data_IF_434226157472
#
_entry.id   IF_434226157472
#
_cell.length_a   1.000
_cell.length_b   1.000
_cell.length_c   1.000
_cell.angle_alpha   90.00
_cell.angle_beta   90.00
_cell.angle_gamma   90.00
#
_symmetry.space_group_name_H-M   'P 1'
#
loop_
_entity.id
_entity.type
_entity.pdbx_description
1 polymer ?
#
# COMPACT_ATOMS: atom_id res chain seq x y z
N UNK A 1 9.22 14.64 24.12
CA UNK A 1 8.23 15.00 23.05
C UNK A 1 6.93 15.12 23.78
N UNK A 2 6.50 16.39 23.87
CA UNK A 2 5.01 16.43 24.38
C UNK A 2 4.13 16.52 23.38
N UNK A 3 2.89 15.10 23.05
CA UNK A 3 1.48 15.08 21.66
C UNK A 3 0.87 16.37 22.16
N UNK A 4 0.47 16.74 21.04
CA UNK A 4 -0.80 17.63 21.49
C UNK A 4 -2.40 17.15 21.51
N UNK A 5 -3.04 17.76 21.77
CA UNK A 5 -4.49 16.96 22.02
C UNK A 5 -5.05 16.76 20.40
N UNK A 6 -4.94 17.34 19.93
CA UNK A 6 -4.96 16.89 18.09
C UNK A 6 -4.11 15.76 17.87
N UNK A 7 -3.08 15.70 18.23
CA UNK A 7 -2.23 14.98 17.65
C UNK A 7 -2.76 13.13 18.86
N UNK A 8 -3.33 13.43 19.92
CA UNK A 8 -3.75 12.61 20.61
C UNK A 8 -5.02 12.08 20.05
N UNK A 9 -6.01 12.85 19.66
CA UNK A 9 -7.23 12.29 19.18
C UNK A 9 -6.90 11.93 17.78
N UNK A 10 -5.88 11.40 17.34
CA UNK A 10 -5.84 10.72 15.71
C UNK A 10 -4.66 9.99 16.10
N UNK A 11 -4.08 9.21 16.91
CA UNK A 11 -3.58 8.04 17.41
C UNK A 11 -4.97 7.43 18.25
N UNK A 12 -5.91 7.73 18.95
CA UNK A 12 -7.49 6.91 18.69
C UNK A 12 -8.06 5.89 17.59
N UNK A 13 -8.62 5.01 18.21
CA UNK A 13 -9.01 3.81 17.38
C UNK A 13 -10.10 4.22 17.07
N UNK A 14 -10.96 4.92 17.24
CA UNK A 14 -12.33 5.79 17.33
C UNK A 14 -12.87 6.57 18.42
N UNK A 15 -13.60 8.10 17.58
CA UNK A 15 -14.26 8.70 18.53
C UNK A 15 -14.52 8.04 19.99
N UNK A 16 -15.52 6.87 19.64
CA UNK A 16 -15.63 6.81 21.50
C UNK A 16 -14.77 6.15 21.97
N UNK A 17 -13.33 5.78 21.81
CA UNK A 17 -11.84 5.91 22.54
C UNK A 17 -11.53 7.02 22.62
N UNK A 18 -11.60 7.81 22.14
CA UNK A 18 -11.12 9.82 22.14
C UNK A 18 -12.31 10.17 23.95
N UNK A 19 -13.34 9.76 23.59
CA UNK A 19 -14.53 10.53 24.53
C UNK A 19 -14.36 9.89 25.95
N UNK A 20 -13.97 8.07 25.57
CA UNK A 20 -13.84 7.74 26.95
C UNK A 20 -11.85 7.98 27.85
N UNK A 21 -11.01 8.23 26.73
CA UNK A 21 -9.62 8.35 26.96
C UNK A 21 -9.80 10.13 27.81
N UNK A 22 -10.05 11.30 27.05
CA UNK A 22 -10.69 12.70 27.95
C UNK A 22 -11.63 12.17 29.54
N UNK A 23 -12.30 11.18 29.12
CA UNK A 23 -13.16 10.95 30.67
C UNK A 23 -11.92 10.43 32.07
N UNK A 24 -11.03 9.89 31.30
CA UNK A 24 -9.62 9.62 32.27
C UNK A 24 -8.53 10.39 32.46
N UNK A 25 -8.60 11.59 31.86
CA UNK A 25 -8.07 12.70 32.10
C UNK A 25 -7.96 13.76 33.00
N UNK A 26 -7.92 13.14 34.34
CA UNK A 26 -7.95 13.61 35.44
C UNK A 26 -7.44 13.04 36.61
N UNK A 27 -6.55 13.31 37.43
CA UNK A 27 -5.63 13.70 38.53
C UNK A 27 -6.26 12.12 39.60
N UNK A 28 -7.63 12.30 39.99
CA UNK A 28 -8.42 11.50 40.77
C UNK A 28 -8.60 9.84 40.18
N UNK A 29 -8.49 9.59 38.76
CA UNK A 29 -8.63 8.34 38.14
C UNK A 29 -6.59 7.70 38.29
N UNK A 30 -5.77 8.52 38.41
CA UNK A 30 -4.65 8.00 38.26
C UNK A 30 -4.10 7.57 39.43
N UNK A 31 -3.44 6.98 40.35
CA UNK A 31 -2.68 6.38 41.34
C UNK A 31 -1.16 6.78 41.41
N UNK A 32 -1.03 6.73 40.31
CA UNK A 32 0.62 7.11 39.96
C UNK A 32 1.04 7.37 38.49
N UNK A 33 1.44 8.31 38.45
CA UNK A 33 1.65 9.39 37.15
C UNK A 33 3.36 9.06 37.32
N UNK A 34 3.96 8.73 36.22
CA UNK A 34 5.10 9.16 35.77
C UNK A 34 5.59 9.30 34.66
N UNK A 35 7.05 10.06 34.44
CA UNK A 35 7.38 10.25 33.18
C UNK A 35 8.77 10.29 32.94
N UNK A 36 9.29 10.05 32.12
CA UNK A 36 10.63 10.08 32.25
C UNK A 36 10.86 11.17 30.21
N UNK A 37 12.05 11.04 29.85
CA UNK A 37 12.23 11.48 28.39
C UNK A 37 12.24 10.91 27.58
N UNK A 38 11.76 9.42 27.57
CA UNK A 38 11.63 8.76 26.56
C UNK A 38 10.08 7.92 26.96
N UNK A 39 9.54 7.89 28.30
CA UNK A 39 8.23 7.23 28.22
C UNK A 39 7.19 7.76 29.68
N UNK A 40 5.80 7.57 29.12
CA UNK A 40 5.03 7.51 30.17
C UNK A 40 4.56 6.78 30.87
N UNK A 41 4.00 6.77 32.20
CA UNK A 41 3.57 5.42 32.62
C UNK A 41 2.59 5.23 33.97
N UNK A 42 1.38 5.13 34.36
CA UNK A 42 0.56 5.77 35.28
C UNK A 42 -0.09 4.43 35.60
N UNK A 43 -1.08 4.47 36.65
CA UNK A 43 -1.90 3.32 37.27
C UNK A 43 -3.09 3.72 37.18
N UNK A 44 -4.51 3.66 36.50
CA UNK A 44 -5.43 3.94 36.14
C UNK A 44 -6.15 3.04 37.36
N UNK A 45 -7.42 3.91 38.08
CA UNK A 45 -7.90 3.17 38.99
C UNK A 45 -9.05 2.50 38.38
N UNK A 46 -9.31 1.05 37.80
CA UNK A 46 -10.25 0.86 37.64
C UNK A 46 -11.34 0.07 37.77
N UNK A 47 -12.22 -0.54 37.63
CA UNK A 47 -13.51 -1.66 38.04
C UNK A 47 -12.99 -2.80 39.30
N UNK A 48 -11.84 -3.19 38.94
CA UNK A 48 -11.33 -4.26 39.30
C UNK A 48 -10.34 -3.52 40.88
N UNK A 49 -9.92 -4.93 41.49
CA UNK A 49 -9.21 -4.53 42.86
C UNK A 49 -7.70 -3.72 42.57
N UNK A 50 -7.39 -4.30 41.36
CA UNK A 50 -6.12 -3.76 40.94
C UNK A 50 -6.15 -2.66 39.96
N UNK A 51 -5.22 -1.66 40.31
CA UNK A 51 -5.30 -0.41 38.61
C UNK A 51 -4.25 -1.09 37.63
N UNK A 52 -4.91 -0.50 36.64
CA UNK A 52 -4.27 -0.68 35.23
C UNK A 52 -2.72 -0.02 35.30
N UNK A 53 -1.97 -0.77 35.21
CA UNK A 53 -0.60 -0.42 34.66
C UNK A 53 -1.06 -0.05 33.14
N UNK A 54 -0.32 1.46 32.71
CA UNK A 54 -0.44 2.06 31.74
C UNK A 54 0.64 2.43 31.29
N UNK A 55 1.42 2.13 29.95
CA UNK A 55 2.60 2.77 29.79
C UNK A 55 2.51 3.19 28.21
N UNK A 56 3.46 4.54 27.91
CA UNK A 56 3.62 5.04 26.71
C UNK A 56 4.94 5.20 26.36
N UNK A 57 5.29 4.46 24.89
CA UNK A 57 6.60 5.07 24.54
C UNK A 57 6.33 6.24 23.94
N UNK A 58 7.34 7.18 24.20
CA UNK A 58 7.21 8.33 23.65
C UNK A 58 7.82 8.60 22.62
N UNK A 59 8.52 8.10 22.23
CA UNK A 59 9.86 7.94 21.20
C UNK A 59 9.19 7.13 19.90
N UNK A 60 8.88 6.13 20.18
CA UNK A 60 8.45 5.12 18.98
C UNK A 60 6.69 5.47 18.86
N UNK A 61 5.82 5.68 19.96
CA UNK A 61 4.49 6.13 20.15
C UNK A 61 4.20 4.60 19.89
N UNK A 62 4.28 4.01 21.26
CA UNK A 62 3.64 2.77 21.64
C UNK A 62 3.30 2.76 22.53
N UNK A 63 2.03 1.81 22.83
CA UNK A 63 1.06 1.11 24.04
C UNK A 63 1.47 0.41 24.76
N UNK A 64 1.21 -0.25 26.28
CA UNK A 64 0.44 -1.29 26.68
C UNK A 64 0.17 -0.90 28.06
N UNK A 65 -1.36 -1.47 28.19
CA UNK A 65 -1.74 -1.69 29.23
C UNK A 65 -2.14 -2.77 29.53
N UNK A 66 -1.92 -2.87 30.65
CA UNK A 66 -2.79 -4.04 31.47
C UNK A 66 -4.40 -4.18 31.50
N UNK A 67 -5.45 -3.50 30.65
CA UNK A 67 -6.87 -3.76 30.79
C UNK A 67 -6.87 -4.83 29.66
N UNK A 68 -8.28 -5.52 29.71
CA UNK A 68 -8.60 -6.36 28.90
C UNK A 68 -9.32 -5.96 27.59
N UNK A 69 -8.83 -4.82 27.15
CA UNK A 69 -9.63 -4.13 26.36
C UNK A 69 -8.96 -4.43 24.53
N UNK A 70 -9.36 -5.07 23.50
CA UNK A 70 -8.99 -5.23 22.02
C UNK A 70 -8.46 -4.30 21.40
N UNK A 71 -9.11 -2.68 21.82
CA UNK A 71 -8.63 -1.44 21.18
C UNK A 71 -7.79 -0.77 22.14
N UNK A 72 -6.35 -0.65 20.95
CA UNK A 72 -5.10 -0.55 21.00
C UNK A 72 -4.76 1.42 20.04
N UNK A 73 -4.51 2.09 20.41
CA UNK A 73 -4.45 3.19 22.13
C UNK A 73 -6.10 3.01 22.76
N UNK A 74 -6.03 2.04 23.94
CA UNK A 74 -7.00 2.03 24.78
C UNK A 74 -7.54 3.32 25.54
N UNK A 75 -8.58 3.92 25.57
CA UNK A 75 -9.07 4.76 26.79
C UNK A 75 -7.72 4.99 27.95
N UNK A 76 -6.93 4.03 28.59
CA UNK A 76 -6.30 4.14 29.78
C UNK A 76 -5.27 5.06 28.95
N UNK A 77 -4.64 4.40 27.71
CA UNK A 77 -3.56 5.05 27.29
C UNK A 77 -3.62 6.30 26.25
N UNK A 78 -4.83 6.53 26.21
CA UNK A 78 -5.59 7.85 25.66
C UNK A 78 -5.35 8.69 26.63
N UNK A 79 -6.11 8.70 27.81
CA UNK A 79 -6.13 8.88 28.63
C UNK A 79 -5.03 9.71 29.45
N UNK A 80 -3.96 9.00 29.40
CA UNK A 80 -2.51 8.58 30.24
C UNK A 80 -1.79 10.22 29.54
N UNK A 81 -2.09 10.00 28.21
CA UNK A 81 -1.59 10.88 26.96
C UNK A 81 -2.44 12.17 26.93
N UNK A 82 -3.64 12.19 26.97
CA UNK A 82 -4.87 13.28 27.58
C UNK A 82 -4.41 14.13 28.88
N UNK A 83 -3.71 13.50 29.86
CA UNK A 83 -3.42 13.89 31.18
C UNK A 83 -2.29 14.72 31.13
N UNK A 84 -1.15 14.26 30.19
CA UNK A 84 -0.04 14.40 30.24
C UNK A 84 -0.08 15.93 29.47
N UNK A 85 -0.59 15.48 28.23
CA UNK A 85 -0.63 17.06 27.46
C UNK A 85 -1.61 17.89 28.31
N UNK A 86 -2.53 18.24 28.69
CA UNK A 86 -2.62 19.21 30.05
C UNK A 86 -2.57 19.67 31.03
N UNK A 87 -1.78 18.70 32.13
CA UNK A 87 -1.14 18.84 33.06
C UNK A 87 0.20 17.88 33.49
N UNK A 88 1.01 18.54 32.49
CA UNK A 88 2.30 17.60 32.77
C UNK A 88 2.86 17.81 34.36
N UNK A 89 2.79 18.84 35.30
CA UNK A 89 2.84 18.99 36.47
C UNK A 89 2.74 18.31 37.23
N UNK A 90 1.82 16.97 37.08
CA UNK A 90 1.25 16.17 37.71
C UNK A 90 1.92 14.79 37.70
N UNK A 91 2.71 14.71 37.00
CA UNK A 91 3.55 13.62 36.58
C UNK A 91 5.12 14.18 37.28
N UNK A 92 5.71 12.96 38.14
CA UNK A 92 6.80 12.89 38.53
C UNK A 92 7.53 12.21 37.61
N UNK A 93 8.39 13.51 37.57
CA UNK A 93 9.18 13.12 36.19
C UNK A 93 10.54 12.76 37.30
N UNK A 94 11.25 10.75 36.66
CA UNK A 94 12.31 10.12 37.36
C UNK A 94 12.64 8.85 36.60
N UNK A 95 12.93 8.20 37.84
CA UNK A 95 13.61 6.68 37.06
C UNK A 95 12.09 5.73 36.68
N UNK A 96 12.37 5.25 35.86
CA UNK A 96 11.38 4.34 35.61
C UNK A 96 11.42 2.99 35.93
N UNK A 97 10.27 2.89 36.38
CA UNK A 97 10.17 1.69 37.10
C UNK A 97 10.44 0.14 36.04
N UNK A 98 10.84 -0.82 37.02
CA UNK A 98 11.38 -2.14 36.26
C UNK A 98 10.29 -3.20 34.95
N UNK A 99 9.20 -2.94 35.42
CA UNK A 99 8.28 -3.29 33.78
C UNK A 99 7.57 -1.90 33.23
N UNK A 100 8.47 -1.14 33.07
CA UNK A 100 8.30 -0.01 31.89
C UNK A 100 9.86 -0.16 31.48
N UNK A 101 10.98 -0.14 32.23
CA UNK A 101 12.47 -0.29 31.68
C UNK A 101 11.98 -1.66 30.54
N UNK A 102 11.75 -3.26 31.30
CA UNK A 102 11.97 -4.25 31.28
C UNK A 102 10.93 -4.47 29.43
N UNK A 103 9.77 -3.65 29.68
CA UNK A 103 9.10 -3.53 28.55
C UNK A 103 9.52 -2.82 26.85
N UNK A 104 10.63 -1.48 27.42
CA UNK A 104 11.46 -0.85 26.66
C UNK A 104 12.18 -1.70 26.25
N UNK A 105 13.22 -2.15 27.08
CA UNK A 105 14.49 -2.72 26.89
C UNK A 105 14.05 -4.51 25.86
N UNK A 106 12.61 -4.61 26.39
CA UNK A 106 12.27 -6.05 24.84
C UNK A 106 12.20 -5.14 23.65
N UNK A 107 11.74 -4.09 23.59
CA UNK A 107 11.53 -3.50 22.39
C UNK A 107 12.47 -2.92 21.65
N UNK A 108 13.51 -2.45 22.17
CA UNK A 108 14.83 -2.05 21.98
C UNK A 108 15.76 -2.93 21.76
N UNK A 109 15.34 -4.29 22.32
CA UNK A 109 16.14 -5.55 22.11
C UNK A 109 15.50 -6.31 21.03
N UNK A 110 14.60 -6.51 20.30
CA UNK A 110 13.52 -6.46 19.13
C UNK A 110 14.11 -5.79 18.10
N UNK A 111 14.19 -4.15 18.49
CA UNK A 111 15.18 -3.27 17.20
C UNK A 111 16.08 -3.75 16.56
N UNK A 112 17.08 -3.59 17.76
CA UNK A 112 18.65 -4.31 17.50
C UNK A 112 18.41 -6.00 17.27
N UNK A 113 18.00 -6.95 17.43
CA UNK A 113 17.89 -7.93 17.02
C UNK A 113 17.52 -8.34 15.56
N UNK A 114 16.70 -7.24 15.25
CA UNK A 114 16.40 -6.92 13.54
C UNK A 114 17.65 -6.27 13.20
N UNK A 115 18.41 -5.41 13.67
CA UNK A 115 19.69 -5.15 13.14
C UNK A 115 20.73 -5.85 13.00
N UNK A 116 20.95 -6.67 14.26
CA UNK A 116 22.10 -8.05 14.66
C UNK A 116 21.94 -9.01 13.53
N UNK A 117 20.84 -9.04 13.72
CA UNK A 117 20.62 -10.45 12.26
C UNK A 117 20.43 -9.76 11.21
N UNK A 118 20.82 -8.17 10.41
CA UNK A 118 20.83 -8.21 9.48
C UNK A 118 22.56 -8.38 9.10
N UNK A 119 23.28 -7.48 10.68
CA UNK A 119 24.50 -7.82 10.41
C UNK A 119 25.08 -9.29 10.50
N UNK A 120 24.71 -10.59 10.95
CA UNK A 120 25.33 -11.52 11.08
C UNK A 120 25.84 -11.90 9.20
N UNK A 121 26.91 -12.53 9.38
CA UNK A 121 27.58 -12.85 8.02
C UNK A 121 27.15 -13.86 7.70
N UNK A 122 26.16 -13.45 6.45
CA UNK A 122 25.14 -14.30 5.49
C UNK A 122 26.13 -15.49 5.21
N UNK A 123 25.65 -16.75 5.20
CA UNK A 123 26.91 -17.63 4.60
C UNK A 123 26.57 -17.27 3.18
N UNK A 124 27.11 -16.88 2.50
CA UNK A 124 27.17 -16.43 1.07
C UNK A 124 26.76 -17.78 0.21
N UNK A 125 27.52 -19.01 0.42
CA UNK A 125 27.25 -19.89 0.25
C UNK A 125 25.96 -21.03 0.09
N UNK A 126 25.99 -21.11 1.45
CA UNK A 126 24.40 -21.56 1.62
C UNK A 126 23.17 -20.67 0.95
N UNK A 127 23.16 -19.33 0.96
CA UNK A 127 22.72 -18.61 0.31
C UNK A 127 22.15 -18.70 -1.42
N UNK A 128 23.36 -18.69 -2.06
CA UNK A 128 24.14 -19.04 -3.29
C UNK A 128 22.97 -20.26 -3.51
N UNK A 129 23.59 -21.45 -2.86
CA UNK A 129 22.63 -22.76 -3.03
C UNK A 129 21.06 -22.78 -3.22
N UNK A 130 20.73 -22.04 -1.90
CA UNK A 130 19.30 -21.98 -1.68
C UNK A 130 18.52 -21.16 -3.18
N UNK A 131 19.48 -20.05 -3.37
CA UNK A 131 18.80 -19.52 -4.83
C UNK A 131 18.64 -19.95 -5.97
N UNK A 132 19.84 -21.39 -5.69
CA UNK A 132 19.98 -21.96 -7.07
C UNK A 132 19.61 -23.33 -7.14
N UNK A 133 18.68 -23.76 -5.87
CA UNK A 133 17.75 -24.58 -5.32
C UNK A 133 16.30 -24.25 -5.82
N UNK A 134 16.26 -23.13 -5.85
CA UNK A 134 14.71 -22.16 -5.70
C UNK A 134 14.95 -22.21 -7.00
N UNK A 135 15.56 -22.01 -7.96
CA UNK A 135 15.51 -21.50 -9.43
C UNK A 135 15.61 -22.79 -10.10
N UNK A 136 15.99 -23.99 -9.62
CA UNK A 136 15.87 -25.33 -10.51
C UNK A 136 14.17 -25.58 -10.47
N UNK A 137 13.87 -25.34 -9.19
CA UNK A 137 12.29 -25.47 -8.77
C UNK A 137 11.13 -24.72 -9.13
N UNK A 138 11.64 -23.45 -9.61
CA UNK A 138 10.22 -22.46 -10.68
C UNK A 138 10.71 -22.80 -12.13
N UNK A 139 11.73 -23.03 -12.13
CA UNK A 139 11.95 -23.81 -13.85
C UNK A 139 10.90 -25.08 -14.23
N UNK A 140 11.28 -26.05 -13.03
CA UNK A 140 10.56 -26.59 -13.33
C UNK A 140 9.28 -26.62 -13.33
N UNK A 141 8.62 -25.65 -12.02
CA UNK A 141 6.73 -25.07 -12.13
C UNK A 141 6.63 -24.80 -13.18
N UNK A 142 7.88 -23.43 -13.85
CA UNK A 142 7.07 -23.13 -15.12
C UNK A 142 6.95 -23.85 -16.14
N UNK A 143 7.88 -25.10 -16.48
CA UNK A 143 7.60 -25.67 -17.58
C UNK A 143 5.96 -26.33 -17.70
N UNK A 144 5.81 -27.04 -16.60
CA UNK A 144 4.36 -27.38 -15.88
C UNK A 144 3.38 -26.01 -16.09
N UNK A 145 3.73 -24.96 -15.65
CA UNK A 145 2.64 -24.02 -16.20
C UNK A 145 2.31 -24.30 -17.43
N UNK A 146 3.49 -23.48 -18.20
CA UNK A 146 3.49 -23.52 -19.70
C UNK A 146 2.84 -24.92 -20.07
N UNK A 147 3.02 -25.68 -20.20
CA UNK A 147 2.34 -27.39 -20.41
C UNK A 147 0.48 -26.86 -20.37
N UNK A 148 0.08 -26.56 -18.81
CA UNK A 148 -0.80 -26.87 -18.73
C UNK A 148 -2.24 -25.28 -19.36
N UNK A 149 -1.16 -24.18 -19.37
CA UNK A 149 -2.00 -23.31 -20.36
C UNK A 149 -1.95 -23.66 -21.98
N UNK A 150 -0.89 -24.57 -22.37
CA UNK A 150 -0.58 -24.79 -23.52
C UNK A 150 -2.06 -25.61 -23.82
N UNK A 151 -2.46 -26.40 -22.89
CA UNK A 151 -2.96 -27.35 -23.13
C UNK A 151 -4.87 -27.00 -22.17
N UNK A 152 -4.75 -26.08 -21.70
CA UNK A 152 -5.87 -25.50 -21.78
C UNK A 152 -6.50 -24.06 -23.37
N UNK A 153 -5.61 -23.71 -23.66
CA UNK A 153 -5.51 -23.01 -25.33
C UNK A 153 -6.06 -23.94 -26.39
N UNK A 154 -5.09 -25.27 -26.29
CA UNK A 154 -5.66 -26.83 -26.91
C UNK A 154 -7.00 -27.11 -27.09
N UNK A 155 -7.38 -27.13 -25.46
CA UNK A 155 -8.88 -28.04 -25.13
C UNK A 155 -10.21 -26.85 -25.50
N UNK A 156 -9.70 -25.71 -25.60
CA UNK A 156 -10.10 -24.48 -26.15
C UNK A 156 -12.13 -23.96 -24.95
N UNK A 157 -11.19 -22.59 -24.93
CA UNK A 157 -11.49 -21.27 -23.68
C UNK A 157 -13.37 -21.77 -23.42
N UNK A 158 -14.33 -22.15 -24.01
CA UNK A 158 -15.11 -22.36 -23.80
C UNK A 158 -15.32 -22.79 -22.43
N UNK A 159 -15.05 -23.60 -22.15
CA UNK A 159 -15.43 -24.49 -21.31
C UNK A 159 -14.94 -24.35 -19.73
N UNK A 160 -14.13 -22.99 -19.67
CA UNK A 160 -13.44 -23.26 -18.30
C UNK A 160 -14.16 -22.16 -17.51
N UNK A 161 -15.70 -21.15 -17.72
CA UNK A 161 -16.37 -20.80 -16.96
C UNK A 161 -16.89 -22.32 -15.82
N UNK A 162 -17.05 -23.03 -16.34
CA UNK A 162 -17.94 -24.18 -15.45
C UNK A 162 -16.38 -24.94 -14.59
N UNK A 163 -15.19 -24.59 -14.61
CA UNK A 163 -14.54 -25.17 -13.65
C UNK A 163 -13.50 -24.16 -13.33
N UNK A 164 -13.04 -22.82 -13.49
CA UNK A 164 -11.73 -22.01 -13.73
C UNK A 164 -12.20 -22.29 -12.18
N UNK A 165 -12.65 -21.94 -11.10
CA UNK A 165 -12.28 -22.18 -9.66
C UNK A 165 -11.47 -23.62 -9.30
N UNK A 166 -11.57 -24.57 -9.99
CA UNK A 166 -10.86 -26.05 -9.44
C UNK A 166 -9.69 -25.80 -9.76
N UNK A 167 -9.70 -25.17 -11.38
CA UNK A 167 -8.55 -25.48 -12.30
C UNK A 167 -7.55 -24.37 -11.79
N UNK A 168 -7.59 -23.59 -11.84
CA UNK A 168 -6.79 -22.28 -11.21
C UNK A 168 -6.37 -22.50 -9.65
N UNK A 169 -7.29 -22.92 -8.58
CA UNK A 169 -6.83 -23.25 -7.81
C UNK A 169 -5.61 -24.22 -7.78
N UNK A 170 -6.08 -25.25 -8.38
CA UNK A 170 -5.03 -26.56 -8.61
C UNK A 170 -3.83 -25.63 -9.41
N UNK A 171 -3.57 -25.56 -10.24
CA UNK A 171 -2.64 -24.77 -10.71
C UNK A 171 -1.89 -23.43 -9.68
N UNK A 172 -2.49 -22.54 -9.08
CA UNK A 172 -2.05 -21.79 -7.73
C UNK A 172 -0.96 -22.45 -7.05
N UNK A 173 -1.51 -23.29 -6.60
CA UNK A 173 -1.21 -24.29 -5.39
C UNK A 173 0.37 -24.98 -5.84
N UNK A 174 0.33 -25.54 -7.06
CA UNK A 174 1.15 -25.56 -7.81
C UNK A 174 2.43 -25.07 -7.80
N UNK A 175 2.43 -23.37 -8.28
CA UNK A 175 2.93 -22.16 -8.23
C UNK A 175 3.91 -22.18 -6.84
N UNK A 176 3.18 -22.21 -6.17
CA UNK A 176 3.62 -22.06 -4.67
C UNK A 176 4.38 -22.92 -4.57
N UNK A 177 4.35 -24.51 -4.86
CA UNK A 177 4.90 -25.67 -4.32
C UNK A 177 6.83 -25.61 -5.19
N UNK A 178 6.68 -25.03 -6.06
CA UNK A 178 7.02 -24.68 -7.44
C UNK A 178 7.96 -22.91 -6.82
N UNK A 179 7.53 -22.90 -5.69
CA UNK A 179 8.92 -21.45 -4.82
C UNK A 179 8.42 -19.93 -5.91
N UNK A 180 7.18 -19.95 -6.86
CA UNK A 180 6.56 -18.96 -7.45
C UNK A 180 5.46 -18.47 -7.44
N UNK A 181 5.52 -17.65 -5.91
CA UNK A 181 4.22 -16.89 -5.59
C UNK A 181 3.56 -15.85 -6.50
N UNK A 182 4.40 -15.10 -7.08
CA UNK A 182 3.83 -14.45 -8.41
C UNK A 182 2.75 -15.04 -9.18
N UNK A 183 3.52 -15.95 -10.05
CA UNK A 183 2.76 -16.45 -10.72
C UNK A 183 1.78 -17.69 -10.37
N UNK A 184 1.69 -17.79 -8.94
CA UNK A 184 0.35 -18.22 -8.00
C UNK A 184 -0.45 -17.55 -8.28
N UNK A 185 -0.18 -15.82 -8.01
CA UNK A 185 -0.89 -15.07 -7.86
C UNK A 185 -1.44 -14.60 -9.59
N UNK A 186 -0.79 -14.47 -10.44
CA UNK A 186 -2.00 -14.77 -11.47
C UNK A 186 -2.77 -15.47 -11.70
N UNK A 187 -2.30 -17.05 -11.39
CA UNK A 187 -3.30 -17.44 -11.42
C UNK A 187 -4.50 -17.90 -10.51
N UNK A 188 -4.64 -16.76 -9.45
CA UNK A 188 -5.63 -16.28 -8.64
C UNK A 188 -6.84 -14.91 -8.97
N UNK A 189 -5.80 -14.11 -9.78
CA UNK A 189 -6.48 -13.14 -10.70
C UNK A 189 -7.34 -13.92 -11.70
N UNK A 190 -7.20 -15.04 -12.41
CA UNK A 190 -7.78 -15.71 -13.41
C UNK A 190 -8.85 -16.67 -12.71
N UNK A 191 -8.49 -17.18 -11.49
CA UNK A 191 -9.50 -17.24 -10.90
C UNK A 191 -10.91 -16.54 -10.20
N UNK A 192 -10.42 -15.27 -10.15
CA UNK A 192 -11.23 -14.07 -9.80
C UNK A 192 -12.22 -13.37 -10.66
N UNK A 193 -11.92 -13.95 -12.38
CA UNK A 193 -12.64 -13.56 -13.10
C UNK A 193 -14.12 -13.46 -13.40
N UNK A 194 -14.74 -12.56 -13.51
CA UNK A 194 -16.00 -12.36 -13.80
C UNK A 194 -16.96 -13.34 -14.93
N UNK A 195 -16.65 -14.42 -14.93
CA UNK A 195 -16.69 -15.50 -16.08
C UNK A 195 -18.73 -15.58 -16.63
N UNK A 196 -19.49 -14.67 -16.01
CA UNK A 196 -20.55 -14.61 -16.38
C UNK A 196 -20.90 -13.30 -17.22
N UNK A 197 -19.74 -12.45 -17.40
CA UNK A 197 -19.80 -11.31 -17.82
C UNK A 197 -19.08 -11.22 -19.27
N UNK A 198 -19.47 -10.08 -20.25
CA UNK A 198 -19.12 -10.41 -21.67
C UNK A 198 -17.58 -10.29 -21.84
N UNK A 199 -16.62 -9.91 -21.04
CA UNK A 199 -15.23 -9.42 -20.74
C UNK A 199 -14.45 -10.96 -20.86
N UNK A 200 -15.06 -11.62 -20.01
CA UNK A 200 -14.14 -12.77 -18.93
C UNK A 200 -13.33 -14.02 -20.66
N UNK A 201 -13.63 -13.84 -21.72
CA UNK A 201 -12.93 -14.39 -22.80
C UNK A 201 -11.58 -13.38 -22.73
N UNK A 202 -11.50 -12.00 -22.59
CA UNK A 202 -10.50 -11.15 -22.89
C UNK A 202 -9.65 -11.28 -22.19
N UNK A 203 -10.30 -11.36 -20.96
CA UNK A 203 -9.04 -11.32 -19.37
C UNK A 203 -9.02 -12.09 -19.05
N UNK A 204 -9.05 -13.38 -19.17
CA UNK A 204 -9.21 -14.91 -19.57
C UNK A 204 -7.70 -14.96 -20.30
N UNK A 205 -7.45 -14.57 -21.39
CA UNK A 205 -6.73 -14.64 -22.66
C UNK A 205 -5.71 -13.88 -22.47
N UNK A 206 -6.05 -12.57 -21.81
CA UNK A 206 -4.68 -11.36 -21.47
C UNK A 206 -3.78 -12.28 -20.38
N UNK A 207 -4.68 -12.56 -19.85
CA UNK A 207 -4.28 -12.84 -18.21
C UNK A 207 -3.42 -14.61 -18.29
N UNK A 208 -3.76 -15.21 -19.07
CA UNK A 208 -3.17 -16.45 -19.28
C UNK A 208 -1.77 -16.40 -20.48
N UNK A 209 -1.80 -15.51 -21.19
CA UNK A 209 -0.33 -14.90 -22.16
C UNK A 209 0.23 -13.99 -21.32
N UNK A 210 0.01 -13.24 -20.26
CA UNK A 210 0.63 -12.62 -19.20
C UNK A 210 1.44 -13.51 -18.82
N UNK A 211 1.04 -14.54 -17.85
CA UNK A 211 1.57 -15.87 -17.34
C UNK A 211 2.33 -16.65 -17.57
N UNK A 212 1.58 -17.09 -19.12
CA UNK A 212 2.89 -17.50 -20.18
C UNK A 212 4.26 -16.85 -20.34
N UNK A 213 3.97 -15.47 -21.17
CA UNK A 213 5.15 -14.59 -21.36
C UNK A 213 6.21 -14.41 -20.00
N UNK A 214 5.57 -14.17 -18.60
CA UNK A 214 6.18 -13.96 -17.52
C UNK A 214 7.31 -15.62 -17.29
N UNK A 215 6.54 -16.84 -17.37
CA UNK A 215 6.99 -18.06 -17.49
C UNK A 215 8.30 -18.33 -18.63
N UNK A 216 8.00 -18.00 -20.08
CA UNK A 216 8.53 -17.99 -20.96
C UNK A 216 10.19 -17.36 -20.51
N UNK A 217 10.09 -15.77 -20.13
CA UNK A 217 10.86 -14.75 -19.89
C UNK A 217 11.63 -15.59 -19.18
N UNK A 218 10.89 -16.31 -17.61
CA UNK A 218 11.93 -16.40 -16.84
C UNK A 218 12.85 -17.63 -16.87
N UNK A 219 12.57 -18.22 -18.29
CA UNK A 219 13.80 -19.48 -19.12
C UNK A 219 14.93 -18.67 -19.52
N UNK A 220 14.36 -18.00 -19.84
CA UNK A 220 15.66 -17.17 -20.88
C UNK A 220 16.43 -16.05 -19.91
N UNK A 221 16.02 -16.11 -19.05
CA UNK A 221 16.36 -14.87 -17.69
C UNK A 221 18.30 -14.44 -17.50
N UNK A 222 18.76 -15.06 -17.83
CA UNK A 222 20.33 -14.57 -18.70
C UNK A 222 20.92 -14.24 -19.65
N UNK A 223 19.69 -14.02 -20.61
CA UNK A 223 19.97 -13.34 -22.34
C UNK A 223 18.84 -12.19 -21.69
N UNK A 224 18.41 -11.63 -20.55
CA UNK A 224 18.04 -10.49 -20.07
C UNK A 224 18.68 -9.31 -19.92
N UNK A 225 18.47 -7.86 -19.91
CA UNK A 225 19.52 -6.63 -19.03
C UNK A 225 19.17 -6.67 -17.46
N UNK A 226 19.98 -6.53 -16.85
CA UNK A 226 19.95 -6.63 -15.35
C UNK A 226 18.52 -5.91 -14.83
N UNK A 227 17.87 -5.15 -16.01
CA UNK A 227 16.26 -4.33 -15.48
C UNK A 227 15.44 -5.46 -15.44
N UNK A 228 15.27 -6.43 -16.40
CA UNK A 228 14.10 -7.34 -17.26
C UNK A 228 14.54 -8.00 -15.96
N UNK A 229 15.91 -8.78 -15.62
CA UNK A 229 15.89 -9.81 -14.89
C UNK A 229 15.20 -9.47 -13.21
N UNK A 230 15.21 -8.35 -12.72
CA UNK A 230 15.10 -7.75 -11.39
C UNK A 230 13.26 -7.89 -12.10
N UNK A 231 12.91 -7.18 -12.62
CA UNK A 231 11.51 -7.43 -13.16
C UNK A 231 10.77 -8.69 -13.14
N UNK A 232 11.08 -9.38 -13.98
CA UNK A 232 10.69 -11.03 -14.15
C UNK A 232 11.36 -11.65 -12.72
N UNK A 233 11.98 -11.82 -11.74
CA UNK A 233 12.58 -12.34 -10.88
C UNK A 233 11.33 -11.80 -9.64
N UNK A 234 11.04 -10.70 -9.65
CA UNK A 234 9.26 -10.01 -9.03
C UNK A 234 8.58 -10.24 -9.43
N UNK A 235 8.20 -10.52 -10.87
CA UNK A 235 6.93 -11.24 -11.52
C UNK A 235 6.58 -12.61 -11.01
N UNK A 236 7.58 -12.92 -10.77
CA UNK A 236 7.32 -14.89 -10.74
C UNK A 236 7.25 -15.10 -8.70
N UNK A 237 7.80 -13.60 -8.04
CA UNK A 237 7.67 -13.60 -6.87
C UNK A 237 8.92 -14.00 -5.97
N UNK A 238 10.00 -13.19 -6.55
CA UNK A 238 11.35 -13.22 -5.77
C UNK A 238 11.06 -11.87 -5.03
N UNK A 239 11.41 -11.93 -3.58
CA UNK A 239 11.30 -10.45 -3.20
C UNK A 239 12.56 -9.71 -2.77
N UNK A 240 12.26 -8.62 -3.57
CA UNK A 240 13.54 -7.69 -3.38
C UNK A 240 13.82 -7.50 -1.90
N UNK A 241 14.91 -7.38 -1.06
CA UNK A 241 15.14 -6.88 0.48
C UNK A 241 15.01 -5.60 0.38
N UNK A 242 14.35 -5.20 1.78
CA UNK A 242 13.61 -3.49 1.75
C UNK A 242 15.34 -3.16 2.03
N UNK A 243 16.51 -3.74 2.94
CA UNK A 243 17.84 -3.37 3.21
C UNK A 243 18.50 -2.93 1.79
N UNK A 244 18.66 -3.99 1.10
CA UNK A 244 19.25 -4.01 -0.73
C UNK A 244 18.33 -2.57 -1.60
N UNK A 245 16.94 -2.61 -1.41
CA UNK A 245 16.76 -1.19 -1.85
C UNK A 245 17.19 0.25 -1.49
N UNK A 246 16.99 0.28 -0.03
CA UNK A 246 17.06 1.00 0.49
C UNK A 246 18.90 1.70 0.31
N UNK A 247 19.78 0.63 0.30
CA UNK A 247 20.99 0.76 0.01
C UNK A 247 21.52 1.05 -1.60
N UNK A 248 21.09 0.47 -2.03
CA UNK A 248 21.36 -0.12 -3.57
C UNK A 248 20.20 0.68 -4.84
N UNK A 249 19.01 1.25 -4.62
CA UNK A 249 18.16 1.62 -5.44
C UNK A 249 18.26 3.12 -5.77
N UNK A 250 17.67 3.33 -6.67
CA UNK A 250 17.60 4.78 -7.02
C UNK A 250 17.25 5.83 -6.05
N UNK A 251 17.57 6.82 -5.94
CA UNK A 251 17.69 7.82 -4.72
C UNK A 251 17.05 8.74 -5.48
N UNK A 252 15.64 9.64 -5.02
CA UNK A 252 14.91 10.62 -5.68
C UNK A 252 14.61 11.73 -4.48
N UNK A 253 14.85 12.67 -4.17
CA UNK A 253 14.66 13.83 -3.18
C UNK A 253 13.34 14.41 -4.19
N UNK A 254 12.21 14.41 -3.81
CA UNK A 254 10.81 15.40 -4.16
C UNK A 254 9.60 16.20 -2.76
N UNK A 255 9.33 17.09 -3.46
CA UNK A 255 8.15 17.46 -2.72
C UNK A 255 7.03 16.20 -3.16
N UNK A 256 6.92 15.10 -2.76
CA UNK A 256 5.73 14.86 -3.52
C UNK A 256 4.39 14.55 -2.70
N UNK A 257 3.24 14.96 -3.79
CA UNK A 257 1.88 15.42 -3.43
C UNK A 257 1.00 13.65 -3.10
N UNK A 258 0.54 13.36 -2.09
CA UNK A 258 0.00 12.25 -2.55
C UNK A 258 -1.51 11.79 -3.50
N UNK A 259 -1.13 11.77 -4.19
CA UNK A 259 -2.43 11.97 -5.16
C UNK A 259 -3.60 10.90 -5.44
N UNK A 260 -3.40 9.84 -4.55
CA UNK A 260 -4.26 8.92 -4.05
C UNK A 260 -3.94 7.97 -3.01
N UNK A 261 -4.85 7.27 -2.34
CA UNK A 261 -4.84 6.04 -1.25
C UNK A 261 -5.74 4.70 -1.43
N UNK A 262 -5.23 4.01 -1.77
CA UNK A 262 -6.58 3.51 -1.55
C UNK A 262 -5.79 1.55 -0.25
N UNK A 263 -7.47 1.02 0.18
CA UNK A 263 -6.68 -0.10 0.95
C UNK A 263 -8.00 -1.16 0.88
N UNK A 264 -6.84 -2.48 0.39
CA UNK A 264 -7.27 -3.93 0.44
C UNK A 264 -6.98 -4.15 1.29
N UNK A 265 -8.10 -5.43 1.34
CA UNK A 265 -8.24 -6.27 2.51
C UNK A 265 -7.74 -7.70 1.55
N UNK A 266 -6.33 -8.43 2.18
CA UNK A 266 -5.67 -9.44 1.49
C UNK A 266 -5.92 -10.20 3.10
N UNK A 267 -6.93 -11.63 3.06
CA UNK A 267 -7.20 -12.38 4.19
C UNK A 267 -6.79 -11.58 5.32
N UNK A 268 -5.81 -11.87 6.52
CA UNK A 268 -5.72 -10.53 7.78
C UNK A 268 -4.76 -10.07 7.68
N UNK A 269 -4.64 -9.31 6.40
CA UNK A 269 -3.98 -8.32 6.08
C UNK A 269 -4.57 -7.32 5.75
N UNK A 270 -4.17 -5.95 5.50
CA UNK A 270 -4.98 -4.47 4.97
C UNK A 270 -3.45 -4.10 4.86
N UNK A 271 -3.39 -4.08 2.70
CA UNK A 271 -2.42 -3.25 1.87
C UNK A 271 -3.13 -2.14 1.50
N UNK A 272 -2.21 -1.14 1.96
CA UNK A 272 -2.73 -0.06 1.38
C UNK A 272 -1.31 0.48 0.39
N UNK A 273 -2.35 0.84 -0.77
CA UNK A 273 -1.67 1.48 -2.03
C UNK A 273 -1.69 2.73 -1.84
N UNK A 274 -0.66 3.42 -1.86
CA UNK A 274 -0.23 5.70 -1.61
C UNK A 274 0.48 5.51 -2.91
N UNK A 275 -0.63 6.37 -3.76
CA UNK A 275 0.38 6.74 -5.45
C UNK A 275 1.00 8.38 -5.16
N UNK A 276 1.82 8.85 -5.22
CA UNK A 276 3.03 10.09 -5.16
C UNK A 276 2.83 10.28 -6.58
N UNK A 277 3.33 11.52 -6.52
CA UNK A 277 3.42 12.58 -7.73
C UNK A 277 4.58 14.10 -6.93
N UNK A 278 5.63 13.22 -7.89
CA UNK A 278 6.96 14.72 -7.31
C UNK A 278 6.65 15.70 -8.19
N UNK A 279 6.76 16.83 -7.36
CA UNK A 279 6.63 18.21 -8.18
C UNK A 279 7.51 18.86 -8.75
N UNK A 280 8.49 18.01 -8.98
CA UNK A 280 9.66 18.73 -9.80
C UNK A 280 10.61 17.54 -10.77
N UNK A 281 10.61 16.67 -10.14
CA UNK A 281 10.70 15.54 -11.07
C UNK A 281 9.35 15.03 -12.00
N UNK A 282 8.54 15.16 -11.69
CA UNK A 282 7.17 14.58 -12.40
C UNK A 282 7.15 13.14 -12.56
N UNK A 283 7.62 12.46 -11.55
CA UNK A 283 7.33 10.90 -11.05
C UNK A 283 6.69 10.60 -10.18
N UNK A 284 5.82 9.78 -10.71
CA UNK A 284 5.35 8.91 -10.09
C UNK A 284 6.07 7.51 -9.25
N UNK A 285 5.40 7.75 -7.61
CA UNK A 285 6.02 6.45 -6.62
C UNK A 285 4.63 6.22 -6.29
N UNK A 286 5.17 4.68 -6.06
CA UNK A 286 3.67 3.62 -5.14
C UNK A 286 4.41 3.47 -4.13
N UNK A 287 3.96 3.67 -3.21
CA UNK A 287 4.22 3.55 -1.52
C UNK A 287 3.43 1.65 -0.99
N UNK A 288 3.78 0.95 -0.78
CA UNK A 288 2.59 0.19 -0.16
C UNK A 288 2.98 0.13 1.18
N UNK A 289 1.67 -0.12 1.99
CA UNK A 289 1.83 -0.45 3.41
C UNK A 289 1.35 -1.91 3.81
N UNK A 290 1.51 -2.63 4.53
CA UNK A 290 0.60 -3.87 5.09
C UNK A 290 0.78 -3.82 6.45
N UNK A 291 -0.51 -3.65 7.04
CA UNK A 291 -1.22 -3.43 8.13
C UNK A 291 -1.68 -4.73 8.56
N UNK A 292 -1.23 -5.15 9.53
CA UNK A 292 -1.82 -6.49 10.50
C UNK A 292 -2.88 -6.21 11.64
N UNK A 293 -3.85 -6.63 11.52
CA UNK A 293 -5.23 -6.09 12.02
C UNK A 293 -4.75 -5.55 13.72
N UNK A 294 -5.23 -4.55 13.75
CA UNK A 294 -4.47 -3.20 14.45
C UNK A 294 -3.72 -2.51 14.99
N UNK A 295 -2.45 -3.20 14.08
CA UNK A 295 -1.31 -1.82 13.91
C UNK A 295 -1.64 -0.45 12.91
N UNK A 296 -0.47 -0.12 13.40
CA UNK A 296 -0.85 1.84 12.81
C UNK A 296 0.04 1.37 11.82
N UNK A 297 -0.30 2.18 10.97
CA UNK A 297 0.41 2.72 9.42
C UNK A 297 2.26 2.73 9.97
N UNK A 298 2.80 2.44 9.17
CA UNK A 298 4.42 2.75 9.73
C UNK A 298 4.50 4.60 9.21
N UNK A 299 3.73 5.03 7.97
CA UNK A 299 4.05 6.42 7.56
C UNK A 299 2.89 6.67 7.28
N UNK A 300 1.99 8.05 8.21
CA UNK A 300 0.97 8.23 7.58
C UNK A 300 0.87 9.41 6.39
N UNK A 301 0.51 9.10 5.44
CA UNK A 301 0.37 9.55 4.14
C UNK A 301 -1.20 9.81 3.85
N UNK A 302 -1.74 11.22 3.90
CA UNK A 302 -2.82 11.97 3.62
C UNK A 302 -3.22 12.15 2.16
N UNK A 303 -3.95 11.40 1.32
CA UNK A 303 -4.61 12.18 0.23
C UNK A 303 -4.53 13.42 -0.20
N UNK A 304 -4.18 14.01 -0.64
CA UNK A 304 -4.18 16.12 -1.33
C UNK A 304 -3.15 16.50 -0.46
N UNK A 305 -2.14 16.49 0.23
CA UNK A 305 -1.22 16.60 1.31
C UNK A 305 -0.15 16.17 0.21
N UNK A 306 0.97 17.00 0.73
CA UNK A 306 2.25 17.23 0.58
C UNK A 306 3.21 16.73 1.54
N UNK A 307 3.96 15.58 1.18
CA UNK A 307 5.29 15.02 1.97
C UNK A 307 6.83 15.67 1.37
N UNK A 308 7.70 16.25 2.11
CA UNK A 308 8.83 16.19 1.64
C UNK A 308 9.67 15.09 2.08
N UNK A 309 10.27 14.19 0.74
CA UNK A 309 10.62 13.17 1.36
C UNK A 309 12.24 12.66 0.03
N UNK A 310 13.34 11.57 1.01
CA UNK A 310 13.48 11.03 0.06
C UNK A 310 13.08 9.63 -0.32
N UNK A 311 12.79 9.04 -1.42
CA UNK A 311 12.39 7.80 -1.30
C UNK A 311 13.85 7.01 -2.43
N UNK A 312 13.22 5.75 -2.25
CA UNK A 312 13.94 5.01 -3.23
C UNK A 312 13.97 3.83 -3.76
N UNK A 313 13.80 3.97 -5.44
CA UNK A 313 13.18 3.16 -5.92
C UNK A 313 13.71 1.10 -5.67
N UNK A 314 12.23 0.63 -6.09
CA UNK A 314 12.65 -0.64 -6.22
C UNK A 314 13.53 -1.14 -7.88
N UNK A 315 14.02 -2.09 -7.60
CA UNK A 315 14.70 -2.37 -9.40
C UNK A 315 13.61 -3.16 -10.27
N UNK A 316 13.63 -2.56 -11.17
CA UNK A 316 12.65 -3.69 -12.60
C UNK A 316 12.81 -2.39 -13.89
N UNK A 317 11.67 -2.48 -14.66
CA UNK A 317 11.44 -2.03 -16.08
C UNK A 317 10.96 -0.80 -15.32
N UNK A 318 11.05 0.45 -15.63
CA UNK A 318 10.07 1.59 -15.21
C UNK A 318 9.68 1.74 -13.90
N UNK A 319 10.39 1.31 -12.77
CA UNK A 319 9.68 1.48 -11.66
C UNK A 319 9.31 2.14 -10.54
N UNK A 320 7.77 2.01 -10.21
CA UNK A 320 6.91 2.77 -9.74
C UNK A 320 7.22 2.74 -8.40
N UNK A 321 7.34 1.47 -7.77
CA UNK A 321 7.31 0.61 -6.26
C UNK A 321 8.28 1.46 -5.68
N UNK A 322 8.27 2.42 -4.45
CA UNK A 322 9.27 3.24 -3.54
C UNK A 322 9.25 2.71 -1.91
N UNK A 323 10.37 3.05 -1.59
CA UNK A 323 10.55 3.01 -0.28
C UNK A 323 10.82 4.49 0.20
N UNK A 324 10.33 4.87 1.55
CA UNK A 324 10.96 6.33 2.10
C UNK A 324 12.10 5.85 2.77
N UNK A 325 13.50 6.63 2.73
CA UNK A 325 14.43 6.64 3.15
C UNK A 325 14.15 8.27 4.67
N UNK A 326 13.86 8.92 4.37
CA UNK A 326 13.67 9.86 4.99
C UNK A 326 12.49 10.86 4.78
N UNK A 327 11.59 11.22 5.77
CA UNK A 327 10.70 12.34 5.96
C UNK A 327 11.13 13.75 6.31
N UNK A 328 11.11 14.63 5.74
CA UNK A 328 11.48 16.09 6.38
C UNK A 328 10.50 16.87 6.50
N UNK A 329 9.00 16.56 6.52
CA UNK A 329 8.29 17.36 6.33
C UNK A 329 6.80 17.51 5.72
N UNK A 330 6.32 18.13 5.84
CA UNK A 330 5.16 18.78 5.06
C UNK A 330 5.47 19.94 3.98
N UNK A 331 4.74 19.98 2.94
CA UNK A 331 4.36 21.34 2.06
C UNK A 331 3.00 21.74 1.86
N UNK A 332 2.45 23.03 1.35
CA UNK A 332 1.41 23.28 0.81
C UNK A 332 1.38 22.98 -0.35
N UNK A 333 -0.37 21.97 -0.22
CA UNK A 333 -0.28 21.17 -1.48
C UNK A 333 -0.33 22.06 -3.22
N UNK A 334 -0.41 21.72 -4.13
CA UNK A 334 -0.35 22.11 -5.18
C UNK A 334 -1.61 20.97 -6.27
N UNK A 335 -1.89 21.39 -7.24
CA UNK A 335 -2.35 21.21 -8.13
C UNK A 335 -1.54 20.70 -9.15
N UNK A 336 -1.53 19.55 -9.88
CA UNK A 336 -0.41 19.07 -10.88
C UNK A 336 -0.72 19.63 -12.06
N UNK A 337 0.33 20.24 -13.01
CA UNK A 337 0.28 21.23 -14.05
C UNK A 337 0.98 21.04 -14.88
N UNK A 338 1.48 21.62 -16.16
CA UNK A 338 2.63 21.40 -17.23
C UNK A 338 3.20 20.11 -17.41
N UNK A 339 4.30 19.80 -17.56
CA UNK A 339 4.57 19.20 -18.09
C UNK A 339 4.30 17.37 -17.76
N UNK A 340 4.20 17.43 -16.12
CA UNK A 340 3.74 15.83 -15.72
C UNK A 340 2.26 15.68 -16.08
N UNK A 341 1.47 16.90 -16.80
CA UNK A 341 0.19 16.48 -16.85
C UNK A 341 -0.22 16.59 -17.57
N UNK A 342 -0.91 15.85 -18.58
CA UNK A 342 -1.40 15.39 -19.79
C UNK A 342 -3.39 16.46 -20.36
N UNK A 343 -2.75 17.25 -21.54
CA UNK A 343 -3.85 17.89 -21.76
C UNK A 343 -5.18 17.11 -22.60
N UNK A 344 -5.89 16.72 -22.06
CA UNK A 344 -6.59 16.35 -22.77
C UNK A 344 -6.37 14.14 -22.84
N UNK A 345 -7.24 13.40 -23.32
CA UNK A 345 -7.13 12.18 -23.79
C UNK A 345 -6.18 11.26 -24.44
N UNK A 346 -5.69 12.35 -25.83
CA UNK A 346 -4.67 12.15 -26.60
C UNK A 346 -3.53 11.59 -26.41
N UNK A 347 -2.71 12.72 -25.64
CA UNK A 347 -1.93 12.87 -24.27
C UNK A 347 -1.68 11.64 -23.76
N UNK A 348 -2.54 11.33 -22.57
CA UNK A 348 -2.68 10.56 -21.73
C UNK A 348 -2.65 9.17 -22.82
N UNK A 349 -3.26 8.79 -23.43
CA UNK A 349 -3.01 7.08 -24.26
C UNK A 349 -1.65 7.36 -24.88
N UNK A 350 -0.61 8.50 -25.62
CA UNK A 350 0.31 8.38 -25.99
C UNK A 350 1.34 7.61 -24.70
N UNK A 351 0.95 8.14 -23.33
CA UNK A 351 1.50 8.08 -22.26
C UNK A 351 1.46 6.39 -21.58
N UNK A 352 -0.02 6.21 -22.07
CA UNK A 352 -0.50 4.64 -21.60
C UNK A 352 0.59 3.93 -22.81
N UNK A 353 0.58 4.25 -24.07
CA UNK A 353 1.35 3.54 -24.71
C UNK A 353 2.61 3.08 -24.69
N UNK A 354 3.18 4.27 -24.51
CA UNK A 354 4.97 4.40 -24.39
C UNK A 354 4.90 3.56 -23.36
N UNK A 355 4.31 3.45 -22.41
CA UNK A 355 4.52 2.65 -20.87
C UNK A 355 4.65 1.32 -21.39
N UNK A 356 3.31 0.61 -21.86
CA UNK A 356 3.62 -0.54 -22.45
C UNK A 356 4.37 -1.46 -23.40
N UNK A 357 4.80 0.11 -24.34
CA UNK A 357 6.01 -0.53 -25.20
C UNK A 357 6.77 -0.75 -24.45
N UNK A 358 7.30 0.07 -23.45
CA UNK A 358 8.55 -0.65 -22.56
C UNK A 358 8.64 -1.63 -21.70
N UNK A 359 7.45 -1.67 -21.01
CA UNK A 359 6.90 -3.21 -19.73
C UNK A 359 5.63 -3.67 -20.63
N UNK A 360 5.56 -4.66 -21.02
CA UNK A 360 4.44 -5.17 -21.26
C UNK A 360 3.74 -5.67 -20.28
N UNK A 361 4.21 -6.19 -18.98
CA UNK A 361 3.70 -6.51 -17.93
C UNK A 361 2.94 -5.44 -17.14
N UNK A 362 3.26 -4.36 -17.51
CA UNK A 362 2.88 -3.46 -16.61
C UNK A 362 0.80 -3.51 -16.91
N UNK A 363 -0.04 -3.20 -15.71
CA UNK A 363 -1.43 -3.65 -15.57
C UNK A 363 -1.89 -1.77 -15.66
N UNK A 364 -1.77 -1.23 -15.20
CA UNK A 364 -2.17 -0.05 -15.29
C UNK A 364 -0.97 1.10 -14.90
N UNK A 365 -1.15 2.00 -15.96
CA UNK A 365 -0.64 3.09 -16.10
C UNK A 365 -0.55 4.61 -15.26
N UNK A 366 -0.11 5.00 -14.40
CA UNK A 366 -0.40 5.69 -13.67
C UNK A 366 -0.33 7.25 -14.55
N UNK A 367 -1.48 8.34 -14.74
CA UNK A 367 -1.44 9.52 -15.40
C UNK A 367 -2.37 10.50 -14.70
N UNK A 368 -1.79 11.94 -15.09
CA UNK A 368 -2.74 12.56 -14.78
C UNK A 368 -3.27 13.30 -15.89
N UNK A 369 -4.59 13.55 -15.89
CA UNK A 369 -5.31 14.14 -17.16
C UNK A 369 -6.29 15.42 -16.37
N UNK A 370 -5.69 16.82 -17.07
CA UNK A 370 -6.58 18.07 -17.01
C UNK A 370 -7.51 17.77 -18.36
N UNK A 371 -8.76 18.56 -18.27
CA UNK A 371 -9.63 19.34 -19.22
C UNK A 371 -10.25 18.21 -19.28
N UNK A 372 -10.87 17.42 -18.46
CA UNK A 372 -11.67 15.84 -18.97
C UNK A 372 -12.76 16.31 -18.21
N UNK A 373 -13.80 15.95 -18.47
CA UNK A 373 -15.93 15.87 -17.96
C UNK A 373 -15.91 14.06 -17.69
N UNK A 374 -16.85 14.21 -16.49
CA UNK A 374 -18.07 12.71 -16.45
C UNK A 374 -18.50 12.71 -17.22
N UNK A 375 -19.11 11.71 -17.78
CA UNK A 375 -19.95 11.70 -18.88
C UNK A 375 -21.00 10.44 -18.27
N UNK A 376 -22.59 10.24 -18.59
CA UNK A 376 -22.80 9.01 -18.64
C UNK A 376 -22.98 8.66 -20.15
N UNK A 377 -22.54 7.53 -20.58
CA UNK A 377 -22.68 6.08 -22.18
C UNK A 377 -23.29 5.09 -21.83
N UNK A 378 -23.96 5.01 -23.13
CA UNK A 378 -24.51 3.30 -22.61
C UNK A 378 -24.81 2.78 -21.18
N UNK A 379 -25.26 3.52 -20.44
CA UNK A 379 -25.23 3.49 -19.30
C UNK A 379 -24.12 2.92 -18.12
N UNK A 380 -22.73 3.45 -18.66
CA UNK A 380 -21.45 3.45 -17.85
C UNK A 380 -21.06 4.69 -17.59
N UNK A 381 -20.22 5.11 -16.64
CA UNK A 381 -19.76 6.23 -16.84
C UNK A 381 -18.52 6.24 -17.26
N UNK A 382 -18.22 7.41 -18.14
CA UNK A 382 -16.61 7.75 -19.22
C UNK A 382 -16.35 8.52 -18.70
N UNK A 383 -15.26 8.90 -19.06
CA UNK A 383 -14.05 10.41 -19.73
C UNK A 383 -14.34 11.01 -21.06
N UNK A 384 -14.31 12.23 -21.19
CA UNK A 384 -14.50 12.89 -22.32
C UNK A 384 -13.73 14.11 -22.11
N UNK A 385 -12.86 14.22 -23.23
CA UNK A 385 -12.07 15.78 -23.37
C UNK A 385 -12.83 16.56 -24.55
N UNK A 386 -12.19 17.52 -24.83
CA UNK A 386 -12.63 18.93 -26.10
C UNK A 386 -12.43 18.22 -27.13
N UNK A 387 -12.00 17.08 -27.34
CA UNK A 387 -11.71 17.02 -28.81
C UNK A 387 -12.74 15.67 -28.79
N UNK A 388 -13.81 15.19 -27.89
CA UNK A 388 -14.80 14.31 -28.12
C UNK A 388 -14.15 13.11 -27.48
N UNK A 389 -12.97 12.45 -27.41
CA UNK A 389 -12.62 11.45 -27.32
C UNK A 389 -13.21 10.73 -26.02
N UNK A 390 -13.45 9.46 -25.67
CA UNK A 390 -14.05 9.02 -24.97
C UNK A 390 -13.17 7.43 -24.04
N UNK A 391 -13.43 7.51 -23.06
CA UNK A 391 -12.63 6.62 -22.66
C UNK A 391 -13.67 5.87 -21.27
N UNK A 392 -13.75 4.44 -21.13
CA UNK A 392 -14.43 3.87 -20.12
C UNK A 392 -13.72 4.46 -19.11
N UNK A 393 -14.65 4.24 -17.60
CA UNK A 393 -14.40 4.62 -15.81
C UNK A 393 -15.06 3.41 -15.48
N UNK A 394 -13.86 3.15 -14.80
CA UNK A 394 -14.19 1.74 -13.66
C UNK A 394 -14.44 2.51 -12.61
N UNK A 395 -15.12 2.95 -12.27
CA UNK A 395 -15.95 3.59 -10.85
C UNK A 395 -17.18 3.10 -9.73
N UNK A 396 -17.09 2.61 -9.14
CA UNK A 396 -18.14 2.13 -7.94
C UNK A 396 -19.37 3.14 -7.73
N UNK A 397 -20.53 2.72 -7.33
CA UNK A 397 -21.40 3.58 -7.53
C UNK A 397 -21.34 4.16 -6.34
N UNK A 398 -21.00 5.14 -5.13
CA UNK A 398 -20.63 5.82 -4.60
C UNK A 398 -19.76 6.90 -5.20
N UNK A 399 -18.43 6.15 -5.64
CA UNK A 399 -17.65 7.42 -6.73
C UNK A 399 -18.95 7.59 -7.81
N UNK A 400 -19.12 7.28 -8.87
CA UNK A 400 -20.36 7.64 -9.67
C UNK A 400 -20.58 8.75 -8.72
N UNK A 401 -21.46 8.23 -7.94
CA UNK A 401 -22.48 9.74 -7.62
C UNK A 401 -21.48 10.68 -7.33
N UNK A 402 -20.63 10.90 -6.07
CA UNK A 402 -19.82 11.70 -5.87
C UNK A 402 -18.77 12.27 -6.68
N UNK A 403 -18.82 11.84 -7.66
CA UNK A 403 -17.83 11.96 -8.89
C UNK A 403 -18.94 13.14 -9.64
N UNK A 404 -19.66 12.81 -10.10
CA UNK A 404 -20.91 13.77 -10.74
C UNK A 404 -21.86 15.07 -9.65
N UNK A 405 -21.76 14.37 -8.46
CA UNK A 405 -22.27 15.48 -7.57
C UNK A 405 -20.89 16.60 -7.57
N UNK A 406 -19.67 16.30 -7.30
CA UNK A 406 -18.38 17.37 -7.12
C UNK A 406 -18.25 18.07 -8.55
N UNK A 407 -18.04 17.26 -9.67
CA UNK A 407 -17.65 17.69 -10.96
C UNK A 407 -19.21 18.75 -11.53
N UNK A 408 -20.42 18.36 -10.88
CA UNK A 408 -21.00 19.15 -11.65
C UNK A 408 -21.25 19.17 -13.36
N UNK A 409 -20.50 17.71 -13.78
CA UNK A 409 -20.50 17.96 -15.50
C UNK A 409 -19.24 19.28 -15.68
N UNK A 410 -18.29 19.75 -15.28
CA UNK A 410 -17.35 20.48 -15.55
C UNK A 410 -16.13 20.32 -15.59
N UNK A 411 -15.23 20.61 -16.42
CA UNK A 411 -14.03 20.03 -16.45
C UNK A 411 -13.27 20.15 -15.04
N UNK A 412 -12.05 19.08 -14.67
CA UNK A 412 -11.47 18.76 -13.83
C UNK A 412 -10.19 18.32 -14.16
N UNK A 413 -9.24 18.44 -13.61
CA UNK A 413 -7.80 17.36 -13.90
C UNK A 413 -8.11 16.37 -12.87
N UNK A 414 -8.05 15.00 -13.16
CA UNK A 414 -8.13 13.62 -12.40
C UNK A 414 -6.70 12.90 -12.44
N UNK A 415 -6.54 12.09 -11.69
CA UNK A 415 -5.38 11.12 -11.28
C UNK A 415 -6.20 10.13 -11.56
N UNK A 416 -5.54 9.10 -12.55
CA UNK A 416 -6.18 7.73 -13.40
C UNK A 416 -5.37 6.65 -13.28
N UNK A 417 -5.39 5.31 -12.82
CA UNK A 417 -4.97 4.55 -13.24
C UNK A 417 -5.31 3.61 -14.63
N UNK A 418 -4.65 3.98 -15.86
CA UNK A 418 -4.27 3.94 -17.46
C UNK A 418 -4.71 2.06 -17.96
N UNK A 419 -5.78 1.29 -17.94
CA UNK A 419 -5.52 0.17 -17.82
C UNK A 419 -6.20 0.24 -19.78
N UNK A 420 -6.03 -1.57 -19.78
CA UNK A 420 -5.87 -1.31 -21.49
C UNK A 420 -7.75 -1.18 -21.96
N UNK A 421 -8.62 -1.92 -21.12
CA UNK A 421 -9.87 -2.04 -21.97
C UNK A 421 -10.97 -0.68 -20.91
N UNK A 422 -10.55 0.07 -19.42
CA UNK A 422 -11.42 0.66 -19.05
C UNK A 422 -10.16 1.54 -17.76
N UNK A 423 -10.34 2.28 -17.50
CA UNK A 423 -9.28 3.69 -16.27
C UNK A 423 -10.27 3.65 -15.24
N UNK A 424 -9.35 3.48 -13.85
CA UNK A 424 -9.65 4.45 -12.86
C UNK A 424 -9.60 5.29 -12.40
N UNK A 425 -10.79 5.67 -11.84
CA UNK A 425 -10.45 7.45 -11.59
C UNK A 425 -10.21 7.37 -9.94
N UNK A 426 -9.03 7.78 -8.79
CA UNK A 426 -8.93 7.72 -7.99
C UNK A 426 -9.25 8.99 -6.78
N UNK A 427 -8.87 10.02 -7.74
CA UNK A 427 -8.73 12.01 -7.31
C UNK A 427 -8.94 12.38 -8.84
N UNK A 428 -9.65 13.78 -8.21
CA UNK A 428 -10.14 14.83 -9.11
C UNK A 428 -9.27 16.27 -8.13
N UNK A 429 -9.15 16.92 -9.26
CA UNK A 429 -8.87 18.18 -8.75
C UNK A 429 -10.41 19.67 -9.48
N UNK A 430 -11.10 20.21 -8.71
CA UNK A 430 -11.87 21.27 -9.33
C UNK A 430 -11.67 22.26 -8.42
N UNK A 431 -12.28 23.42 -8.99
CA UNK A 431 -11.93 25.06 -8.21
C UNK A 431 -10.93 24.61 -7.01
N UNK A 432 -9.80 24.47 -7.50
CA UNK A 432 -8.57 24.28 -6.52
C UNK A 432 -8.97 23.13 -5.35
N UNK A 433 -9.82 22.46 -5.29
CA UNK A 433 -10.19 21.36 -4.27
C UNK A 433 -10.08 20.31 -4.51
N UNK A 434 -9.02 19.22 -3.68
CA UNK A 434 -8.84 18.51 -4.03
C UNK A 434 -10.01 17.31 -3.09
N UNK A 435 -10.61 15.56 -4.08
CA UNK A 435 -11.67 15.10 -3.72
C UNK A 435 -10.87 13.88 -4.54
N UNK A 436 -10.84 12.78 -3.40
CA UNK A 436 -11.18 11.42 -3.69
C UNK A 436 -12.10 10.83 -4.52
N UNK A 437 -12.26 9.95 -5.58
CA UNK A 437 -13.32 8.91 -5.53
C UNK A 437 -13.42 8.18 -5.24
N UNK A 438 -12.72 6.88 -4.71
CA UNK A 438 -12.80 5.75 -4.51
C UNK A 438 -11.66 5.47 -2.79
N UNK A 439 -12.22 5.55 -2.10
CA UNK A 439 -11.24 4.72 -1.12
C UNK A 439 -11.83 2.96 -0.66
N UNK A 440 -12.03 2.30 -1.19
CA UNK A 440 -12.46 0.74 -1.19
C UNK A 440 -13.15 0.51 -2.69
N UNK A 441 -11.93 -0.65 -2.90
CA UNK A 441 -11.93 -1.58 -3.89
C UNK A 441 -12.71 -3.29 -2.97
N UNK A 442 -13.38 -3.21 -3.49
CA UNK A 442 -14.69 -4.28 -2.79
C UNK A 442 -14.23 -5.08 -3.99
N UNK A 443 -13.11 -6.39 -4.18
CA UNK A 443 -13.23 -7.13 -4.99
C UNK A 443 -13.44 -7.51 -6.44
#
# INVERSE_FOLDING_TARGET
MQLSEDQIIKLAPDAASVKAGKGLASAAKWVLRGASDRALWGHCQGSGKNPYQTQVDLQNIAFKCSCPSHKFPCKHSLGLLFLYASQPDLFTTGEEPDWVKEWLEKRAGKAVEKKEKADKPVDVEAQAKRQEARHKKVLNGVDDLQGGLKDLVRSGLLNVPERAQSLFAGISKRMVDAQAPGLAGMMRQLQEIHYFGEDWKYELTAGASRAYLVAESYKHLDQLSPEWQDEIRTLVGYPQAKEEVLANGEQVSDDWLVVASESLQQDRLTVEYNWLYGRQTCRYALFLQFLTPGALAETALLPGSVVVADVTFYKGVTPTRVLFREQKGTREPFIPSGKGCCAGLAEAMQVYRESMTRNPFTYEVPVLVSEVRLVMHEKQVWIKDSNEYLIPLTLGEAGKLKGFAVTGGREFTGFFLAGERSWRVLSLWIEDKYYTLSNEYNG
#
